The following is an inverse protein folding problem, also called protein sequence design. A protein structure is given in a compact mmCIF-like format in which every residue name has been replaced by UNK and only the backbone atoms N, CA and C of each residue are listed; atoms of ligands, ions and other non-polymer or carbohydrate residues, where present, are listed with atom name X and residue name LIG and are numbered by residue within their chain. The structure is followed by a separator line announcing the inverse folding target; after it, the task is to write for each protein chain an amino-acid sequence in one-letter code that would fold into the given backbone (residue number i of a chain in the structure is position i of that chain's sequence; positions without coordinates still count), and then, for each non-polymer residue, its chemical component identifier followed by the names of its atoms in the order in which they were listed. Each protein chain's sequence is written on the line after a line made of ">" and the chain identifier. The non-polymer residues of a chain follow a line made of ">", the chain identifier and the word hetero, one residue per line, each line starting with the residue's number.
data_IF_538642476391
#
_entry.id   IF_538642476391
#
_cell.length_a   1.000
_cell.length_b   1.000
_cell.length_c   1.000
_cell.angle_alpha   90.00
_cell.angle_beta   90.00
_cell.angle_gamma   90.00
#
_symmetry.space_group_name_H-M   'P 1'
#
loop_
_entity.id
_entity.type
_entity.pdbx_description
1 polymer ?
#
# COMPACT_ATOMS: atom_id res chain seq x y z
N UNK A 1 13.22 -8.87 5.19
CA UNK A 1 12.71 -7.52 4.82
C UNK A 1 12.76 -7.72 3.33
N UNK A 2 11.37 -7.05 3.57
CA UNK A 2 10.36 -6.45 1.95
C UNK A 2 10.82 -5.01 1.93
N UNK A 3 10.62 -4.66 0.72
CA UNK A 3 10.69 -3.18 0.08
C UNK A 3 9.24 -2.70 0.45
N UNK A 4 8.12 -3.27 -0.25
CA UNK A 4 7.24 -2.62 0.83
C UNK A 4 5.81 -3.93 1.33
N UNK A 5 5.06 -3.67 2.04
CA UNK A 5 4.15 -4.37 2.57
C UNK A 5 2.41 -4.04 1.79
N UNK A 6 1.97 -5.04 1.57
CA UNK A 6 0.37 -4.63 0.45
C UNK A 6 -0.44 -4.56 1.21
N UNK A 7 -1.22 -3.60 1.85
CA UNK A 7 -2.65 -3.37 2.45
C UNK A 7 -3.84 -3.21 1.51
N UNK A 8 -4.72 -4.18 1.15
CA UNK A 8 -5.73 -4.67 0.74
C UNK A 8 -6.72 -5.15 0.84
N UNK A 9 -8.04 -5.16 0.27
CA UNK A 9 -9.01 -5.67 0.66
C UNK A 9 -9.02 -7.36 -0.30
N UNK A 10 -8.31 -8.32 0.54
CA UNK A 10 -8.28 -9.23 0.36
C UNK A 10 -9.23 -10.31 0.02
N UNK A 11 -10.52 -9.40 0.34
CA UNK A 11 -12.14 -10.26 0.08
C UNK A 11 -12.55 -9.69 -0.93
N UNK A 12 -11.97 -8.36 -1.75
CA UNK A 12 -12.67 -8.01 -2.72
C UNK A 12 -12.01 -8.11 -3.71
N UNK A 13 -12.51 -9.67 -4.93
CA UNK A 13 -12.05 -10.27 -5.70
C UNK A 13 -11.63 -9.15 -6.91
N UNK A 14 -11.84 -7.93 -7.13
CA UNK A 14 -11.80 -6.99 -7.83
C UNK A 14 -10.11 -6.07 -8.18
N UNK A 15 -9.82 -6.06 -6.46
CA UNK A 15 -8.96 -5.45 -5.75
C UNK A 15 -8.01 -6.34 -5.60
N UNK A 16 -8.03 -7.64 -5.06
CA UNK A 16 -7.25 -8.74 -4.92
C UNK A 16 -6.43 -8.64 -6.59
N UNK A 17 -7.45 -8.89 -7.71
CA UNK A 17 -7.02 -9.21 -9.40
C UNK A 17 -6.35 -8.47 -9.69
N UNK A 18 -6.46 -6.47 -9.24
CA UNK A 18 -5.64 -5.58 -9.51
C UNK A 18 -3.93 -6.03 -8.69
N UNK A 19 -4.30 -6.72 -7.62
CA UNK A 19 -2.61 -6.42 -6.76
C UNK A 19 -1.97 -7.47 -7.34
N UNK A 20 -2.58 -8.65 -7.49
CA UNK A 20 -1.66 -9.75 -8.15
C UNK A 20 -1.68 -9.68 -9.23
N UNK A 21 -2.13 -9.46 -10.33
CA UNK A 21 -1.54 -9.38 -11.77
C UNK A 21 -1.14 -8.08 -12.34
N UNK A 22 -1.59 -6.67 -11.41
CA UNK A 22 -0.97 -5.76 -12.08
C UNK A 22 -0.28 -4.91 -11.30
N UNK A 23 0.24 -4.78 -9.94
CA UNK A 23 0.53 -4.61 -9.04
C UNK A 23 2.02 -4.97 -8.59
N UNK A 24 1.69 -6.34 -8.30
CA UNK A 24 2.93 -7.29 -8.22
C UNK A 24 3.79 -7.90 -9.62
N UNK A 25 3.02 -8.24 -10.54
CA UNK A 25 3.57 -7.87 -12.05
C UNK A 25 4.81 -6.43 -12.17
N UNK A 26 4.17 -5.89 -12.21
CA UNK A 26 4.97 -4.07 -12.45
C UNK A 26 6.12 -4.42 -11.54
N UNK A 27 5.93 -4.89 -10.04
CA UNK A 27 7.01 -4.30 -9.05
C UNK A 27 8.09 -5.45 -9.23
N UNK A 28 7.57 -6.64 -9.08
CA UNK A 28 8.49 -7.88 -8.83
C UNK A 28 9.17 -8.18 -9.84
N UNK A 29 8.39 -8.24 -10.98
CA UNK A 29 8.70 -9.42 -12.87
C UNK A 29 9.29 -8.39 -13.35
N UNK A 30 8.94 -6.93 -13.21
CA UNK A 30 9.43 -5.47 -14.43
C UNK A 30 10.91 -6.01 -14.21
N UNK A 31 11.43 -5.77 -15.82
CA UNK A 31 13.27 -5.63 -15.15
C UNK A 31 14.36 -4.71 -14.90
N UNK A 32 13.53 -3.37 -14.87
CA UNK A 32 13.94 -1.99 -14.19
C UNK A 32 14.58 -2.43 -12.61
N UNK A 33 13.72 -3.15 -11.49
CA UNK A 33 13.77 -3.25 -10.39
C UNK A 33 12.94 -4.02 -9.65
N UNK A 34 13.62 -5.17 -9.38
CA UNK A 34 13.01 -6.40 -8.01
C UNK A 34 12.20 -5.76 -6.88
N UNK A 35 11.32 -5.41 -6.72
CA UNK A 35 10.66 -4.84 -5.46
C UNK A 35 9.98 -6.01 -4.78
N UNK A 36 10.81 -6.41 -3.71
CA UNK A 36 10.11 -7.50 -2.73
C UNK A 36 9.01 -7.04 -1.73
N UNK A 37 8.12 -7.85 -2.79
CA UNK A 37 6.89 -7.36 -1.61
C UNK A 37 5.85 -8.24 -0.59
N UNK A 38 5.72 -8.03 -0.29
CA UNK A 38 5.15 -8.77 1.72
C UNK A 38 3.26 -8.55 1.12
N UNK A 39 3.11 -9.84 1.34
CA UNK A 39 1.37 -10.25 1.10
C UNK A 39 0.95 -11.20 1.98
N UNK A 40 -0.46 -10.30 2.30
CA UNK A 40 -1.24 -11.55 3.21
C UNK A 40 -1.32 -12.94 2.47
N UNK A 41 -2.06 -12.81 1.51
CA UNK A 41 -2.01 -14.11 1.03
C UNK A 41 -1.13 -15.11 0.50
N UNK A 42 0.20 -14.27 1.11
CA UNK A 42 1.98 -15.15 0.54
C UNK A 42 2.48 -15.85 1.31
N UNK A 43 2.58 -14.64 2.23
CA UNK A 43 3.61 -14.10 3.16
C UNK A 43 3.60 -14.28 4.73
N UNK A 44 2.12 -14.10 5.05
CA UNK A 44 1.54 -14.04 6.35
C UNK A 44 1.86 -16.14 6.71
N UNK A 45 2.32 -16.19 7.83
CA UNK A 45 2.79 -17.38 8.33
C UNK A 45 1.68 -17.81 9.14
N UNK A 46 0.79 -19.15 8.51
CA UNK A 46 0.21 -19.73 9.01
C UNK A 46 0.10 -19.88 11.26
N UNK A 47 -0.80 -20.08 11.34
CA UNK A 47 -0.86 -20.30 12.65
C UNK A 47 -0.37 -19.42 13.71
N UNK A 48 -0.28 -18.09 13.06
CA UNK A 48 0.23 -17.11 14.33
C UNK A 48 -1.36 -15.87 14.29
N UNK A 49 -1.36 -14.97 15.09
CA UNK A 49 -2.43 -14.40 15.16
C UNK A 49 -2.21 -13.22 13.95
N UNK A 50 -3.36 -12.92 13.07
CA UNK A 50 -3.90 -11.94 12.17
C UNK A 50 -2.86 -10.12 12.79
N UNK A 51 -3.29 -10.08 13.99
CA UNK A 51 -2.42 -8.93 14.47
C UNK A 51 -1.12 -9.06 14.70
N UNK A 52 -0.38 -10.13 14.59
CA UNK A 52 1.01 -10.86 14.69
C UNK A 52 1.93 -10.53 13.32
N UNK A 53 1.05 -11.09 12.27
CA UNK A 53 1.07 -11.05 11.37
C UNK A 53 1.67 -9.74 10.57
N UNK A 54 0.44 -9.18 10.68
CA UNK A 54 0.34 -7.36 10.36
C UNK A 54 1.13 -6.59 10.99
N UNK A 55 1.54 -6.44 12.06
CA UNK A 55 2.62 -5.96 12.77
C UNK A 55 4.34 -6.92 11.86
N UNK A 56 4.62 -7.87 11.89
CA UNK A 56 5.61 -8.54 11.31
C UNK A 56 5.84 -7.94 10.17
N UNK A 57 4.55 -7.84 9.12
CA UNK A 57 4.65 -7.17 7.74
C UNK A 57 4.71 -5.85 7.82
N UNK A 58 3.88 -4.78 8.64
CA UNK A 58 4.62 -3.64 8.59
C UNK A 58 6.33 -3.04 8.99
N UNK A 59 6.64 -4.26 9.82
CA UNK A 59 8.14 -3.86 10.80
C UNK A 59 9.21 -4.46 9.65
N UNK A 60 8.57 -5.35 9.25
CA UNK A 60 9.47 -6.16 7.98
C UNK A 60 9.87 -5.15 6.84
N UNK A 61 9.22 -4.78 6.40
CA UNK A 61 8.92 -3.81 5.10
C UNK A 61 9.04 -2.41 5.49
N UNK A 62 10.17 -1.55 4.43
CA UNK A 62 10.34 -0.49 4.51
C UNK A 62 9.23 0.49 3.91
N UNK A 63 8.18 0.42 3.36
CA UNK A 63 6.94 1.24 3.23
C UNK A 63 5.67 0.11 3.65
N UNK A 64 4.68 0.31 3.79
CA UNK A 64 3.55 0.11 4.02
C UNK A 64 2.92 0.98 3.04
N UNK A 65 2.35 0.26 1.68
CA UNK A 65 1.46 0.56 0.67
C UNK A 65 0.03 0.03 0.95
N UNK A 66 -0.83 1.53 0.99
CA UNK A 66 -2.46 1.04 1.28
C UNK A 66 -3.12 0.82 -0.47
N UNK A 67 -3.63 0.11 -0.61
CA UNK A 67 -4.15 -0.02 -1.73
C UNK A 67 -5.80 -0.05 -1.66
N UNK A 68 -6.61 1.63 -1.79
CA UNK A 68 -7.75 1.62 -0.93
C UNK A 68 -8.71 1.99 -2.32
N UNK A 69 -9.67 1.15 -2.07
CA UNK A 69 -11.56 1.51 -2.84
C UNK A 69 -12.11 1.90 -1.71
N UNK A 70 -13.33 1.92 -2.03
CA UNK A 70 -14.33 2.98 -0.56
C UNK A 70 -14.74 2.14 0.48
N UNK A 71 -15.15 0.65 -0.19
CA UNK A 71 -15.71 -0.34 0.99
C UNK A 71 -14.27 -0.26 2.10
N UNK A 72 -13.31 -1.04 1.02
CA UNK A 72 -11.82 -1.19 1.84
C UNK A 72 -11.30 0.06 3.19
N UNK A 73 -11.52 1.49 2.70
CA UNK A 73 -10.73 2.63 3.48
C UNK A 73 -11.79 2.41 4.91
N UNK A 74 -13.59 2.31 5.27
CA UNK A 74 -13.82 1.96 6.25
C UNK A 74 -13.71 0.96 6.90
N UNK A 75 -13.15 -0.09 6.36
CA UNK A 75 -13.18 -1.48 6.95
C UNK A 75 -11.40 -1.49 8.34
N UNK A 76 -12.23 -2.32 9.16
CA UNK A 76 -11.42 -1.93 10.32
C UNK A 76 -10.17 -2.78 10.10
N UNK A 77 -9.66 -3.48 9.09
CA UNK A 77 -8.27 -3.97 8.65
C UNK A 77 -7.83 -3.14 8.24
N UNK A 78 -8.67 -2.15 7.39
CA UNK A 78 -7.45 -0.83 7.13
C UNK A 78 -6.87 0.24 8.23
N UNK A 79 -8.16 0.61 9.31
CA UNK A 79 -8.02 0.97 10.53
C UNK A 79 -6.75 0.60 11.47
N UNK A 80 -6.54 -0.97 11.54
CA UNK A 80 -5.51 -0.90 12.28
C UNK A 80 -4.26 -1.11 11.41
N UNK A 81 -4.20 -1.30 10.48
CA UNK A 81 -3.14 -1.11 9.39
C UNK A 81 -2.78 0.07 9.46
N UNK A 82 -3.73 0.86 9.17
CA UNK A 82 -2.65 2.17 9.23
C UNK A 82 -2.81 3.00 10.39
N UNK A 83 -3.11 2.40 11.69
CA UNK A 83 -2.62 2.77 13.05
C UNK A 83 -1.23 2.44 13.09
N UNK A 84 -1.13 1.52 13.04
CA UNK A 84 0.48 0.51 13.31
C UNK A 84 1.40 1.18 12.28
N UNK A 85 1.33 1.82 10.86
CA UNK A 85 1.89 2.38 10.42
C UNK A 85 1.92 3.59 10.72
N UNK A 86 1.24 4.52 10.75
CA UNK A 86 0.99 5.49 11.35
C UNK A 86 2.27 5.81 13.18
N UNK A 87 2.04 4.80 13.67
CA UNK A 87 2.82 4.76 14.82
C UNK A 87 4.06 4.43 14.48
N UNK A 88 5.08 3.65 13.08
CA UNK A 88 6.06 3.54 13.21
C UNK A 88 6.43 4.90 12.57
N UNK A 89 5.46 4.98 11.67
CA UNK A 89 6.04 6.63 11.25
C UNK A 89 6.33 8.01 12.48
N UNK A 90 5.77 7.94 13.52
CA UNK A 90 5.70 8.79 14.00
C UNK A 90 7.25 8.21 15.20
N UNK A 91 7.36 7.03 15.66
CA UNK A 91 8.36 6.63 16.34
C UNK A 91 10.13 6.50 14.93
N UNK A 92 9.69 6.40 13.74
CA UNK A 92 11.11 6.26 13.56
C UNK A 92 11.22 7.49 12.52
N UNK A 93 10.20 8.52 12.49
CA UNK A 93 10.12 10.12 11.83
C UNK A 93 10.59 9.85 10.80
N UNK A 94 10.12 8.42 10.11
CA UNK A 94 10.38 8.34 8.72
C UNK A 94 9.19 8.04 7.93
N UNK A 95 8.98 8.84 6.32
CA UNK A 95 7.53 8.62 5.98
C UNK A 95 7.79 6.98 5.11
N UNK A 96 7.14 6.17 5.93
CA UNK A 96 6.67 4.87 5.80
C UNK A 96 5.34 4.89 4.70
N UNK A 97 4.52 5.47 4.66
CA UNK A 97 2.93 5.01 4.10
C UNK A 97 3.19 5.62 2.77
N UNK A 98 2.32 4.60 2.39
CA UNK A 98 1.93 5.18 0.77
C UNK A 98 0.63 4.46 0.44
N UNK A 99 -0.22 5.22 -0.24
CA UNK A 99 -1.57 5.31 -0.82
C UNK A 99 -1.81 5.45 -2.31
N UNK A 100 -2.51 4.21 -3.00
CA UNK A 100 -2.86 3.59 -3.67
C UNK A 100 -4.31 4.39 -4.00
N UNK A 101 -4.99 5.14 -4.32
CA UNK A 101 -5.94 5.46 -4.62
C UNK A 101 -6.91 4.90 -6.03
N UNK A 102 -7.22 3.42 -6.06
CA UNK A 102 -7.93 2.67 -6.97
C UNK A 102 -9.26 3.83 -7.17
N UNK A 103 -9.74 4.61 -6.46
CA UNK A 103 -11.21 4.84 -6.52
C UNK A 103 -11.62 6.48 -5.82
N UNK A 104 -12.08 7.13 -6.22
CA UNK A 104 -11.99 8.43 -5.27
C UNK A 104 -12.36 8.34 -3.60
N UNK A 105 -11.31 8.30 -2.38
CA UNK A 105 -11.53 7.54 -1.11
C UNK A 105 -11.28 8.60 -0.47
N UNK A 106 -11.35 9.23 0.66
CA UNK A 106 -10.50 9.92 1.88
C UNK A 106 -10.41 11.20 1.61
N UNK A 107 -11.08 11.79 0.37
CA UNK A 107 -11.25 13.12 -0.09
C UNK A 107 -11.53 14.11 0.99
N UNK A 108 -12.01 14.16 1.81
CA UNK A 108 -12.03 15.03 2.50
C UNK A 108 -11.57 15.07 4.05
N UNK A 109 -10.69 13.96 4.17
CA UNK A 109 -9.39 13.63 5.19
C UNK A 109 -8.69 14.56 5.57
N UNK A 110 -8.46 15.34 6.63
CA UNK A 110 -6.90 16.28 7.16
C UNK A 110 -6.46 15.87 7.29
N UNK A 111 -5.97 14.46 7.67
CA UNK A 111 -4.86 14.03 7.86
C UNK A 111 -4.45 13.70 6.12
N UNK A 112 -5.23 12.92 4.74
CA UNK A 112 -5.01 13.18 3.51
C UNK A 112 -4.34 14.26 2.90
N UNK A 113 -5.08 15.41 3.17
CA UNK A 113 -4.84 16.84 2.78
C UNK A 113 -3.73 17.40 3.35
N UNK A 114 -3.20 17.02 4.59
CA UNK A 114 -2.28 17.58 5.17
C UNK A 114 -0.97 16.81 4.37
N UNK A 115 -1.11 15.42 3.96
CA UNK A 115 -0.06 14.61 3.48
C UNK A 115 0.11 14.87 2.04
N UNK A 116 -0.93 15.51 1.36
CA UNK A 116 -0.88 15.66 -0.04
C UNK A 116 0.20 17.24 -0.08
N UNK A 117 -0.01 17.66 0.86
CA UNK A 117 1.10 19.07 0.83
C UNK A 117 2.61 18.99 1.30
N UNK A 118 2.83 17.69 2.31
CA UNK A 118 3.97 17.54 3.02
C UNK A 118 4.90 16.38 2.16
N UNK A 119 4.00 15.26 1.51
CA UNK A 119 4.43 14.57 1.30
C UNK A 119 4.14 13.91 -0.09
N UNK A 120 4.27 15.01 -0.66
CA UNK A 120 3.71 14.34 -2.76
C UNK A 120 3.66 13.19 -3.12
N UNK A 121 4.74 12.49 -2.79
CA UNK A 121 4.98 11.24 -3.53
C UNK A 121 4.73 10.01 -2.71
N UNK A 122 3.73 10.46 -1.58
CA UNK A 122 2.82 9.39 -0.87
C UNK A 122 1.86 9.30 -1.20
N UNK A 123 0.90 9.30 -2.16
CA UNK A 123 -0.64 9.34 -2.81
C UNK A 123 -0.26 9.47 -4.03
N UNK A 124 -0.92 8.24 -4.53
CA UNK A 124 -1.01 7.63 -6.03
C UNK A 124 -2.46 7.56 -6.11
N UNK A 125 -2.86 8.22 -7.10
CA UNK A 125 -4.07 7.76 -7.89
C UNK A 125 -4.13 6.99 -8.89
N UNK A 126 -4.32 5.99 -9.25
CA UNK A 126 -5.04 5.35 -10.65
C UNK A 126 -5.41 5.76 -12.21
N UNK A 127 -4.66 5.79 -12.55
CA UNK A 127 -5.13 7.08 -14.05
C UNK A 127 -6.60 6.28 -14.49
N UNK A 128 -7.01 7.06 -14.84
CA UNK A 128 -7.95 6.53 -15.84
C UNK A 128 -7.67 6.87 -17.30
N UNK A 129 -6.56 7.11 -17.53
CA UNK A 129 -6.07 7.29 -19.22
C UNK A 129 -5.05 5.81 -19.01
N UNK A 130 -5.06 4.95 -19.94
CA UNK A 130 -3.95 4.49 -19.96
C UNK A 130 -2.85 4.53 -20.36
N UNK A 131 -2.59 5.74 -20.89
CA UNK A 131 -1.24 6.05 -21.13
C UNK A 131 -0.83 6.64 -20.08
N UNK A 132 -1.36 7.10 -19.17
CA UNK A 132 -0.76 7.41 -17.99
C UNK A 132 -0.15 6.43 -17.04
N UNK A 133 -0.71 5.14 -17.32
CA UNK A 133 -0.27 4.25 -16.13
C UNK A 133 1.65 3.66 -16.10
N UNK A 134 1.66 4.08 -17.23
CA UNK A 134 3.72 4.21 -17.07
C UNK A 134 4.35 5.01 -16.31
N UNK A 135 3.70 5.91 -16.00
CA UNK A 135 4.30 7.13 -15.06
C UNK A 135 3.73 6.41 -13.89
N UNK A 136 2.55 6.37 -13.65
CA UNK A 136 2.20 5.79 -11.99
C UNK A 136 3.01 4.77 -11.62
N UNK A 137 3.49 3.51 -12.83
CA UNK A 137 4.59 2.51 -12.19
C UNK A 137 5.97 3.15 -11.96
N UNK A 138 6.66 3.99 -12.90
CA UNK A 138 7.55 4.45 -12.64
C UNK A 138 7.63 5.41 -11.44
N UNK A 139 6.54 5.82 -11.16
CA UNK A 139 6.61 7.09 -9.55
C UNK A 139 6.29 5.93 -8.57
N UNK A 140 5.65 5.04 -8.36
CA UNK A 140 5.31 3.86 -7.90
C UNK A 140 6.56 3.12 -7.28
N UNK A 141 7.60 2.79 -7.91
CA UNK A 141 9.00 2.50 -8.05
C UNK A 141 10.25 3.33 -7.36
N UNK A 142 10.10 4.51 -7.24
CA UNK A 142 10.72 5.38 -7.08
C UNK A 142 10.51 5.79 -5.88
N UNK A 143 9.26 5.88 -5.40
CA UNK A 143 8.65 5.68 -4.10
C UNK A 143 9.05 4.51 -2.91
N UNK A 144 8.89 3.33 -3.92
CA UNK A 144 9.03 1.99 -2.65
C UNK A 144 10.55 1.61 -2.54
#
# INVERSE_FOLDING_TARGET
>A
FYDAYISYDTKDASVTDWVINELRYHLEESQDKNVLLCLEERDWDPGLAIIDNLMQSINQSKKTVFVLIKKYAKSWNFKTAFYLALQRLMDENMDVIIFILLEPVLQHSQYLRLRQRICKSSILQWPDNPKAEGLFWQTLRNVV
#
